data_IF_533928056225
#
_entry.id   IF_533928056225
#
_cell.length_a   1.000
_cell.length_b   1.000
_cell.length_c   1.000
_cell.angle_alpha   90.00
_cell.angle_beta   90.00
_cell.angle_gamma   90.00
#
_symmetry.space_group_name_H-M   'P 1'
#
loop_
_entity.id
_entity.type
_entity.pdbx_description
1 polymer ?
#
# COMPACT_ATOMS: atom_id res chain seq x y z
N UNK A 1 23.29 -0.30 8.72
CA UNK A 1 24.43 -1.38 8.39
C UNK A 1 23.54 -2.76 7.84
N UNK A 2 22.01 -2.47 7.73
CA UNK A 2 21.63 -3.87 7.50
C UNK A 2 20.42 -3.59 7.18
N UNK A 3 20.45 -3.63 5.34
CA UNK A 3 19.50 -2.98 4.43
C UNK A 3 18.05 -3.85 4.25
N UNK A 4 18.56 -5.13 4.51
CA UNK A 4 16.77 -5.88 4.75
C UNK A 4 16.49 -5.64 5.53
N UNK A 5 17.37 -6.00 7.03
CA UNK A 5 16.38 -5.57 8.19
C UNK A 5 16.09 -4.72 8.21
N UNK A 6 16.40 -3.57 8.26
CA UNK A 6 16.02 -2.17 8.12
C UNK A 6 14.53 -2.18 7.18
N UNK A 7 14.45 -2.52 6.14
CA UNK A 7 13.26 -2.70 5.54
C UNK A 7 12.06 -3.08 6.19
N UNK A 8 12.11 -4.14 6.48
CA UNK A 8 11.32 -5.13 7.34
C UNK A 8 10.60 -4.51 8.49
N UNK A 9 11.89 -4.16 9.45
CA UNK A 9 11.76 -3.29 10.77
C UNK A 9 11.20 -1.61 10.50
N UNK A 10 11.19 -0.75 9.38
CA UNK A 10 10.79 0.07 9.38
C UNK A 10 9.20 -0.07 8.84
N UNK A 11 8.77 -0.97 7.80
CA UNK A 11 7.37 -1.72 7.62
C UNK A 11 6.89 -2.46 8.56
N UNK A 12 6.90 -2.71 9.66
CA UNK A 12 6.50 -3.55 10.89
C UNK A 12 5.69 -2.15 11.69
N UNK A 13 6.74 -0.75 11.95
CA UNK A 13 6.52 -0.10 12.43
C UNK A 13 5.57 1.12 11.93
N UNK A 14 5.31 1.00 10.15
CA UNK A 14 4.33 1.79 10.03
C UNK A 14 2.91 1.18 9.94
N UNK A 15 3.21 0.05 9.67
CA UNK A 15 1.99 -1.26 9.42
C UNK A 15 1.29 -1.02 11.34
N UNK A 16 1.99 -0.78 11.96
CA UNK A 16 1.66 -0.70 13.52
C UNK A 16 1.06 0.26 13.72
N UNK A 17 1.81 1.52 13.04
CA UNK A 17 0.88 2.89 13.32
C UNK A 17 -0.12 2.79 12.57
N UNK A 18 -0.19 2.47 11.13
CA UNK A 18 -1.31 2.68 10.64
C UNK A 18 -2.60 1.86 11.36
N UNK A 19 -2.42 0.83 11.84
CA UNK A 19 -3.28 -0.37 12.61
C UNK A 19 -4.05 0.74 13.87
N UNK A 20 -3.10 1.10 14.51
CA UNK A 20 -3.43 1.92 15.44
C UNK A 20 -4.22 3.26 15.34
N UNK A 21 -4.07 3.74 14.27
CA UNK A 21 -4.83 4.57 13.35
C UNK A 21 -6.44 4.34 12.89
N UNK A 22 -6.05 3.57 12.44
CA UNK A 22 -7.61 2.68 11.62
C UNK A 22 -8.02 2.88 13.04
N UNK A 23 -7.68 2.13 14.01
CA UNK A 23 -8.38 1.51 15.30
C UNK A 23 -9.04 2.94 16.25
N UNK A 24 -7.97 3.75 16.16
CA UNK A 24 -8.35 5.10 16.53
C UNK A 24 -9.73 5.84 15.68
N UNK A 25 -9.68 5.96 14.29
CA UNK A 25 -11.05 6.49 13.66
C UNK A 25 -12.08 5.24 13.64
N UNK A 26 -11.78 4.35 13.99
CA UNK A 26 -13.37 3.44 13.94
C UNK A 26 -13.88 3.94 15.37
N UNK A 27 -12.61 4.08 16.33
CA UNK A 27 -13.58 4.31 17.63
C UNK A 27 -14.19 5.30 17.91
N UNK A 28 -13.97 6.66 17.13
CA UNK A 28 -14.22 7.99 16.71
C UNK A 28 -15.86 8.27 16.04
N UNK A 29 -15.22 7.09 14.74
CA UNK A 29 -16.57 6.92 13.92
C UNK A 29 -18.22 6.52 15.03
N UNK A 30 -17.52 5.02 15.50
CA UNK A 30 -18.91 4.18 16.61
C UNK A 30 -19.02 5.48 17.71
N UNK A 31 -18.31 6.29 18.62
CA UNK A 31 -18.70 7.15 19.14
C UNK A 31 -19.36 7.95 18.79
N UNK A 32 -19.10 8.98 17.99
CA UNK A 32 -20.05 9.97 16.95
C UNK A 32 -21.32 9.14 16.35
N UNK A 33 -21.34 7.35 15.95
CA UNK A 33 -22.89 6.91 16.08
C UNK A 33 -23.44 6.66 17.18
N UNK A 34 -23.16 6.05 18.02
CA UNK A 34 -23.62 5.74 19.32
C UNK A 34 -23.55 6.53 20.41
N UNK A 35 -24.02 7.89 20.68
CA UNK A 35 -23.44 8.42 21.86
C UNK A 35 -24.21 8.40 23.18
N UNK A 36 -24.91 7.39 23.37
CA UNK A 36 -25.85 6.85 24.53
C UNK A 36 -25.89 5.25 24.65
N UNK A 37 -24.53 4.87 23.72
CA UNK A 37 -24.41 2.88 24.41
C UNK A 37 -23.31 3.02 24.69
N UNK A 38 -22.35 3.89 25.44
CA UNK A 38 -21.21 4.15 25.77
C UNK A 38 -20.99 2.97 26.73
N UNK A 39 -21.68 2.65 27.75
CA UNK A 39 -21.22 1.53 28.68
C UNK A 39 -21.49 0.08 28.87
N UNK A 40 -23.01 -0.58 28.28
CA UNK A 40 -23.73 -1.53 28.73
C UNK A 40 -24.07 -2.62 28.31
N UNK A 41 -24.18 -2.37 26.69
CA UNK A 41 -24.49 -3.49 25.72
C UNK A 41 -23.81 -3.84 24.16
N UNK A 42 -22.72 -3.63 24.77
CA UNK A 42 -21.80 -3.99 23.47
C UNK A 42 -20.53 -5.29 24.05
N UNK A 43 -20.83 -6.37 23.79
CA UNK A 43 -19.63 -7.01 23.63
C UNK A 43 -20.27 -9.09 23.33
N UNK A 44 -21.22 -9.26 23.96
CA UNK A 44 -21.65 -10.33 24.16
C UNK A 44 -21.91 -11.73 22.99
N UNK A 45 -22.46 -11.30 22.29
CA UNK A 45 -23.48 -11.64 20.64
C UNK A 45 -22.47 -11.85 20.05
N UNK A 46 -21.09 -10.99 20.12
CA UNK A 46 -20.47 -10.42 18.71
C UNK A 46 -18.95 -11.15 18.52
N UNK A 47 -18.78 -11.68 19.60
CA UNK A 47 -18.01 -12.51 19.54
C UNK A 47 -17.78 -13.26 18.55
N UNK A 48 -18.42 -14.66 18.34
CA UNK A 48 -18.28 -15.52 17.01
C UNK A 48 -18.45 -15.10 15.74
N UNK A 49 -19.39 -14.17 16.04
CA UNK A 49 -19.73 -13.64 14.24
C UNK A 49 -18.70 -13.23 13.77
N UNK A 50 -18.20 -12.38 14.71
CA UNK A 50 -16.80 -11.82 14.33
C UNK A 50 -15.66 -12.40 14.12
N UNK A 51 -15.24 -13.53 14.77
CA UNK A 51 -14.31 -14.64 14.54
C UNK A 51 -14.88 -15.39 13.48
N UNK A 52 -16.07 -15.36 13.30
CA UNK A 52 -16.63 -16.53 11.81
C UNK A 52 -16.16 -15.32 10.81
N UNK A 53 -17.03 -14.24 10.42
CA UNK A 53 -16.72 -13.12 9.04
C UNK A 53 -15.15 -13.06 9.34
N UNK A 54 -14.15 -12.90 10.12
CA UNK A 54 -12.75 -13.14 10.00
C UNK A 54 -12.06 -14.42 9.42
N UNK A 55 -12.69 -15.57 9.74
CA UNK A 55 -12.05 -16.75 9.24
C UNK A 55 -12.47 -16.72 7.79
N UNK A 56 -14.06 -16.46 7.56
CA UNK A 56 -14.39 -16.39 5.80
C UNK A 56 -13.94 -15.56 5.69
N UNK A 57 -13.42 -14.47 5.75
CA UNK A 57 -12.72 -13.21 4.98
C UNK A 57 -10.94 -13.99 4.93
N UNK A 58 -10.37 -14.45 6.01
CA UNK A 58 -9.31 -14.62 5.61
C UNK A 58 -9.23 -16.09 4.54
N UNK A 59 -10.54 -17.46 4.18
CA UNK A 59 -10.99 -17.97 3.64
C UNK A 59 -10.80 -17.54 2.50
N UNK A 60 -11.41 -16.84 1.83
CA UNK A 60 -11.83 -15.96 0.62
C UNK A 60 -10.75 -15.19 0.46
N UNK A 61 -10.04 -14.72 1.05
CA UNK A 61 -8.48 -14.06 0.64
C UNK A 61 -7.49 -15.17 0.21
N UNK A 62 -7.60 -16.37 0.57
CA UNK A 62 -6.54 -17.11 0.22
C UNK A 62 -7.02 -17.99 -1.02
N UNK A 63 -8.17 -18.17 -1.17
CA UNK A 63 -9.01 -18.93 -2.14
C UNK A 63 -8.96 -17.92 -3.42
N UNK A 64 -9.14 -16.57 -3.20
CA UNK A 64 -8.99 -15.43 -4.20
C UNK A 64 -7.87 -15.22 -4.67
N UNK A 65 -6.69 -15.15 -3.80
CA UNK A 65 -5.48 -14.25 -4.32
C UNK A 65 -4.49 -15.70 -4.73
N UNK A 66 -4.60 -17.27 -3.83
CA UNK A 66 -3.27 -18.18 -4.34
C UNK A 66 -4.33 -19.37 -4.82
N UNK A 67 -5.49 -19.52 -4.90
CA UNK A 67 -5.78 -20.89 -5.78
C UNK A 67 -6.46 -20.26 -6.85
N UNK A 68 -7.44 -19.19 -7.22
CA UNK A 68 -7.84 -18.80 -7.77
C UNK A 68 -6.74 -18.85 -9.19
N UNK A 69 -5.77 -18.24 -8.92
CA UNK A 69 -4.40 -17.87 -9.93
C UNK A 69 -3.75 -19.12 -10.53
N UNK A 70 -3.73 -19.69 -9.39
CA UNK A 70 -2.59 -21.12 -9.79
C UNK A 70 -3.86 -21.68 -10.77
N UNK A 71 -5.08 -22.39 -10.66
CA UNK A 71 -6.06 -23.04 -11.39
C UNK A 71 -5.88 -22.35 -12.44
N UNK A 72 -6.41 -21.17 -12.53
CA UNK A 72 -6.31 -19.97 -14.01
C UNK A 72 -5.04 -20.53 -15.04
N UNK A 73 -4.33 -20.82 -14.31
CA UNK A 73 -2.87 -20.92 -14.98
C UNK A 73 -2.89 -22.16 -15.63
N UNK A 74 -2.67 -22.92 -14.75
CA UNK A 74 -2.90 -24.79 -15.01
C UNK A 74 -3.81 -25.14 -16.15
N UNK A 75 -4.82 -24.27 -16.09
CA UNK A 75 -5.87 -24.25 -17.52
C UNK A 75 -5.49 -23.69 -18.51
N UNK A 76 -5.02 -22.58 -18.47
CA UNK A 76 -4.02 -21.91 -19.51
C UNK A 76 -3.20 -23.07 -20.28
N UNK A 77 -2.18 -23.68 -18.94
CA UNK A 77 -1.00 -24.14 -19.51
C UNK A 77 -1.06 -25.35 -20.14
N UNK A 78 -2.19 -26.19 -19.40
CA UNK A 78 -2.97 -27.63 -20.01
C UNK A 78 -3.16 -27.39 -21.72
N UNK A 79 -4.17 -26.23 -21.57
CA UNK A 79 -4.35 -26.06 -23.34
C UNK A 79 -3.71 -25.23 -24.61
N UNK A 80 -3.13 -24.41 -23.77
CA UNK A 80 -2.12 -24.65 -25.09
C UNK A 80 -0.15 -24.85 -24.83
N UNK A 81 -0.17 -26.00 -24.35
CA UNK A 81 1.23 -26.41 -23.88
C UNK A 81 2.64 -26.02 -23.87
N UNK A 82 2.08 -24.76 -23.04
CA UNK A 82 3.29 -23.83 -22.61
C UNK A 82 4.12 -24.87 -21.48
N UNK A 83 5.73 -23.85 -21.79
CA UNK A 83 6.70 -24.58 -20.59
C UNK A 83 6.63 -23.94 -19.70
N UNK A 84 6.90 -24.52 -18.49
CA UNK A 84 6.92 -24.25 -17.16
C UNK A 84 7.22 -22.87 -16.54
N UNK A 85 8.17 -22.34 -17.35
CA UNK A 85 8.58 -20.90 -16.96
C UNK A 85 7.51 -19.72 -17.75
N UNK A 86 6.66 -20.00 -18.74
CA UNK A 86 5.97 -19.06 -19.48
C UNK A 86 4.61 -19.18 -18.12
N UNK A 87 4.23 -20.54 -18.00
CA UNK A 87 3.14 -20.59 -16.91
C UNK A 87 3.02 -20.04 -15.59
N UNK A 88 4.62 -19.84 -14.75
CA UNK A 88 4.79 -19.11 -13.69
C UNK A 88 4.83 -17.35 -13.97
N UNK A 89 5.00 -16.78 -15.52
CA UNK A 89 4.56 -15.81 -15.71
C UNK A 89 3.10 -14.97 -16.00
N UNK A 90 2.39 -16.21 -16.59
CA UNK A 90 1.04 -16.19 -16.97
C UNK A 90 0.62 -16.47 -15.45
N UNK A 91 0.77 -16.62 -14.16
CA UNK A 91 0.46 -16.84 -12.81
C UNK A 91 0.99 -15.67 -12.24
N UNK A 92 1.44 -15.00 -12.28
CA UNK A 92 2.37 -13.75 -11.79
C UNK A 92 1.05 -12.64 -12.55
N UNK A 93 0.97 -12.79 -14.14
CA UNK A 93 0.35 -12.15 -14.85
C UNK A 93 -1.10 -11.82 -14.27
N UNK A 94 -2.06 -13.11 -13.99
CA UNK A 94 -3.40 -13.28 -13.28
C UNK A 94 -3.20 -12.85 -12.39
N UNK A 95 -2.42 -12.54 -11.08
CA UNK A 95 -2.48 -11.67 -9.84
C UNK A 95 -2.36 -10.67 -9.98
N UNK A 96 -1.32 -9.80 -10.71
CA UNK A 96 -1.49 -8.63 -10.97
C UNK A 96 -2.99 -7.79 -11.50
N UNK A 97 -3.26 -8.51 -12.36
CA UNK A 97 -4.61 -8.42 -12.63
C UNK A 97 -5.81 -8.31 -12.03
N UNK A 98 -5.69 -9.68 -11.22
CA UNK A 98 -6.88 -9.80 -10.04
C UNK A 98 -6.87 -8.93 -9.03
N UNK A 99 -5.34 -8.27 -8.51
CA UNK A 99 -5.33 -7.48 -7.79
C UNK A 99 -5.50 -6.14 -8.15
N UNK A 100 -5.61 -5.33 -9.64
CA UNK A 100 -5.80 -3.98 -9.92
C UNK A 100 -7.27 -4.20 -10.15
N UNK A 101 -7.65 -4.95 -10.39
CA UNK A 101 -9.05 -5.90 -10.87
C UNK A 101 -10.09 -5.15 -9.63
N UNK A 102 -9.90 -6.00 -8.45
CA UNK A 102 -10.25 -6.11 -6.73
C UNK A 102 -10.14 -4.43 -6.57
N UNK A 103 -8.95 -3.92 -6.55
CA UNK A 103 -8.68 -2.54 -5.96
C UNK A 103 -9.41 -1.78 -6.71
N UNK A 104 -9.72 -1.45 -7.99
CA UNK A 104 -10.38 -0.75 -8.82
C UNK A 104 -11.70 -0.74 -8.50
N UNK A 105 -12.58 -2.03 -8.65
CA UNK A 105 -13.91 -2.20 -7.69
C UNK A 105 -13.93 -1.75 -6.51
N UNK A 106 -12.80 -2.02 -5.76
CA UNK A 106 -13.54 -1.19 -4.09
C UNK A 106 -13.27 0.68 -4.27
N UNK A 107 -11.99 0.75 -5.29
CA UNK A 107 -11.82 2.11 -5.36
C UNK A 107 -13.42 2.78 -5.66
N UNK A 108 -14.60 2.06 -6.55
CA UNK A 108 -15.56 2.65 -7.05
C UNK A 108 -17.22 3.01 -5.44
N UNK A 109 -16.47 1.92 -4.36
CA UNK A 109 -17.50 2.13 -3.05
C UNK A 109 -16.97 3.69 -2.81
N UNK A 110 -18.26 4.18 -2.28
CA UNK A 110 -18.57 5.80 -1.71
C UNK A 110 -16.97 5.90 -0.51
N UNK A 111 -16.95 4.87 -0.01
CA UNK A 111 -16.22 5.18 1.44
C UNK A 111 -14.60 5.02 0.98
N UNK A 112 -14.16 3.83 0.07
CA UNK A 112 -13.10 3.58 0.24
C UNK A 112 -12.65 4.49 -1.18
N UNK A 113 -14.03 5.33 -2.02
CA UNK A 113 -13.23 6.36 -2.77
C UNK A 113 -12.62 7.83 -1.78
N UNK A 114 -13.69 8.18 -0.99
CA UNK A 114 -13.30 9.47 0.05
C UNK A 114 -11.82 9.15 0.42
N UNK A 115 -11.67 7.54 1.59
CA UNK A 115 -10.39 7.75 1.68
C UNK A 115 -9.32 7.89 0.72
N UNK A 116 -9.46 7.24 -0.70
CA UNK A 116 -8.23 7.59 -1.32
C UNK A 116 -8.76 8.96 -2.04
N UNK A 117 -9.58 9.95 -1.95
CA UNK A 117 -9.21 11.43 -1.89
C UNK A 117 -8.61 12.20 -0.77
N UNK A 118 -8.82 11.85 0.23
CA UNK A 118 -7.96 12.00 1.19
C UNK A 118 -6.24 11.71 1.32
N UNK A 119 -6.24 10.57 0.64
CA UNK A 119 -4.81 10.51 0.00
C UNK A 119 -4.11 10.99 -1.07
N UNK A 120 -5.37 11.48 -1.91
CA UNK A 120 -4.54 12.22 -3.06
C UNK A 120 -4.67 13.50 -2.06
N UNK A 121 -4.95 14.29 -1.74
CA UNK A 121 -4.61 15.78 -0.36
C UNK A 121 -3.60 15.81 0.00
N UNK A 122 -3.47 14.45 0.64
CA UNK A 122 -1.73 14.54 1.25
C UNK A 122 -0.95 15.03 0.33
N UNK A 123 -1.11 13.64 -0.93
CA UNK A 123 0.51 14.11 -1.87
C UNK A 123 0.09 14.85 -2.30
N UNK A 124 -0.90 15.67 -2.86
CA UNK A 124 -0.68 17.43 -3.42
C UNK A 124 -0.23 18.16 -1.93
N UNK A 125 -0.91 18.01 -1.34
CA UNK A 125 -0.36 18.88 0.05
C UNK A 125 1.45 18.51 0.42
N UNK A 126 2.30 17.29 0.25
CA UNK A 126 3.60 16.89 0.32
C UNK A 126 4.18 17.58 -0.77
N UNK A 127 3.41 17.64 -2.01
CA UNK A 127 4.40 18.16 -3.11
C UNK A 127 4.19 19.73 -3.00
N UNK A 128 3.12 20.10 -2.82
CA UNK A 128 3.45 21.81 -2.23
C UNK A 128 4.13 22.58 -1.48
N UNK A 129 4.74 21.39 -0.10
CA UNK A 129 5.19 21.80 1.03
C UNK A 129 6.99 21.58 -0.08
N UNK A 130 6.98 20.27 -0.73
CA UNK A 130 8.39 19.94 -1.14
C UNK A 130 9.00 20.79 -1.91
N UNK A 131 7.56 21.70 -2.97
CA UNK A 131 8.27 22.54 -4.18
C UNK A 131 8.61 24.18 -3.23
N UNK A 132 8.56 24.38 -2.37
CA UNK A 132 8.52 25.09 -1.53
C UNK A 132 8.60 24.89 0.27
N UNK A 133 9.18 24.43 0.99
CA UNK A 133 9.59 24.12 2.26
C UNK A 133 9.48 25.50 3.41
N UNK A 134 10.05 26.59 2.74
CA UNK A 134 9.86 28.10 3.16
C UNK A 134 8.31 28.66 3.31
N UNK A 135 7.38 28.26 2.43
CA UNK A 135 6.34 28.70 2.69
C UNK A 135 4.98 28.10 2.91
N UNK A 136 3.85 29.16 3.52
CA UNK A 136 3.03 27.87 3.97
C UNK A 136 2.54 27.55 2.85
N UNK A 137 1.75 26.32 3.17
CA UNK A 137 0.94 25.40 1.95
C UNK A 137 -0.27 26.27 2.01
N UNK A 138 -0.85 26.51 0.87
CA UNK A 138 -2.25 26.94 0.53
C UNK A 138 -2.47 25.74 -0.44
N UNK A 139 -4.62 25.82 -0.20
CA UNK A 139 -5.22 24.88 -0.81
C UNK A 139 -5.11 24.92 -2.15
N UNK A 140 -5.14 25.82 -2.61
CA UNK A 140 -5.02 26.91 -4.14
C UNK A 140 -3.64 26.16 -4.55
N UNK A 141 -2.31 26.16 -4.01
CA UNK A 141 -1.46 26.16 -4.33
C UNK A 141 -1.40 24.18 -4.49
N UNK A 142 -1.64 23.63 -3.59
CA UNK A 142 -1.66 22.06 -2.94
C UNK A 142 -2.62 21.76 -4.34
N UNK A 143 -4.12 22.25 -4.85
CA UNK A 143 -4.76 21.70 -5.94
C UNK A 143 -4.13 21.78 -7.39
N UNK A 144 -3.04 22.41 -7.32
CA UNK A 144 -2.49 22.50 -8.42
C UNK A 144 -1.33 21.19 -8.70
N UNK A 145 -0.94 20.48 -7.88
CA UNK A 145 -0.50 19.15 -8.30
C UNK A 145 -1.00 17.80 -8.31
N UNK A 146 -0.40 17.39 -9.13
CA UNK A 146 -1.00 15.70 -9.10
C UNK A 146 -0.92 15.22 -8.00
N UNK A 147 -2.48 13.50 -8.23
CA UNK A 147 -2.07 13.18 -6.39
C UNK A 147 -1.53 11.80 -6.76
N UNK A 148 -0.60 11.47 -7.86
CA UNK A 148 0.10 10.34 -7.52
C UNK A 148 1.96 10.80 -7.35
N UNK A 149 2.18 10.41 -5.94
CA UNK A 149 3.32 10.84 -5.71
C UNK A 149 4.42 9.81 -5.37
N UNK A 150 5.64 9.80 -6.06
CA UNK A 150 6.90 9.09 -5.87
C UNK A 150 7.67 8.35 -4.71
N UNK A 151 7.04 9.08 -3.91
CA UNK A 151 7.50 8.62 -2.79
C UNK A 151 6.33 7.91 -1.57
N UNK A 152 4.71 8.16 -2.27
CA UNK A 152 4.03 7.48 -1.12
C UNK A 152 4.25 5.76 -1.56
N UNK A 153 4.26 5.20 -0.03
CA UNK A 153 4.18 3.91 0.11
C UNK A 153 3.21 2.80 -0.25
N UNK A 154 2.52 3.42 -1.20
CA UNK A 154 0.99 2.31 -2.03
C UNK A 154 2.39 1.61 -3.26
N UNK A 155 3.07 2.88 -3.90
CA UNK A 155 4.33 2.06 -5.26
C UNK A 155 4.95 0.51 -4.32
N UNK A 156 5.08 0.52 -2.64
CA UNK A 156 5.64 -0.79 -2.66
C UNK A 156 4.77 -1.54 -2.51
N UNK A 157 3.20 -1.68 -2.66
CA UNK A 157 2.49 -2.71 -3.11
C UNK A 157 3.01 -3.55 -4.57
N UNK A 158 2.99 -2.45 -5.54
CA UNK A 158 3.31 -2.69 -6.52
C UNK A 158 4.66 -3.50 -6.99
N UNK A 159 5.72 -2.87 -6.26
CA UNK A 159 7.20 -3.16 -6.28
C UNK A 159 6.77 -4.54 -5.44
N UNK A 160 6.69 -5.02 -3.98
CA UNK A 160 6.54 -5.97 -3.63
C UNK A 160 6.08 -7.15 -4.93
N UNK A 161 4.74 -6.96 -5.68
CA UNK A 161 4.44 -7.84 -6.59
C UNK A 161 5.20 -8.16 -7.37
N UNK A 162 5.76 -7.05 -8.10
CA UNK A 162 6.91 -7.41 -9.58
C UNK A 162 8.24 -7.92 -9.12
N UNK A 163 8.58 -7.80 -7.67
CA UNK A 163 9.55 -8.34 -7.35
C UNK A 163 9.95 -10.04 -6.66
N UNK A 164 8.25 -10.32 -6.03
CA UNK A 164 7.98 -11.32 -5.74
C UNK A 164 7.86 -12.48 -7.06
N UNK A 165 7.16 -11.39 -8.28
CA UNK A 165 7.12 -12.64 -9.62
C UNK A 165 8.83 -13.35 -9.79
N UNK A 166 9.86 -11.77 -10.08
CA UNK A 166 11.05 -12.17 -10.26
C UNK A 166 11.62 -13.25 -9.36
N UNK A 167 11.45 -13.16 -7.84
CA UNK A 167 12.07 -13.98 -7.00
C UNK A 167 11.38 -15.50 -6.99
N UNK A 168 10.01 -15.30 -6.81
CA UNK A 168 9.49 -16.75 -6.92
C UNK A 168 9.55 -17.88 -8.31
N UNK A 169 10.28 -16.93 -9.74
CA UNK A 169 10.49 -17.54 -10.69
C UNK A 169 11.75 -18.32 -10.93
N UNK A 170 12.92 -17.57 -9.77
CA UNK A 170 13.79 -18.40 -9.52
C UNK A 170 14.14 -19.51 -8.63
N UNK A 171 12.94 -19.44 -7.66
CA UNK A 171 13.16 -20.81 -7.05
C UNK A 171 11.78 -21.50 -7.16
N UNK A 172 11.91 -22.13 -7.81
CA UNK A 172 10.59 -23.23 -8.75
C UNK A 172 10.68 -24.61 -7.26
N UNK A 173 9.22 -24.78 -7.02
CA UNK A 173 9.37 -25.58 -6.14
C UNK A 173 8.17 -26.71 -6.64
N UNK A 174 8.40 -28.11 -6.68
CA UNK A 174 7.58 -28.83 -7.35
C UNK A 174 6.24 -29.31 -6.19
N UNK A 175 6.29 -28.98 -4.99
CA UNK A 175 4.99 -29.90 -3.69
C UNK A 175 4.58 -28.46 -3.80
N UNK A 176 3.33 -28.68 -3.50
CA UNK A 176 2.76 -27.28 -3.06
C UNK A 176 2.90 -26.89 -1.30
N UNK A 177 3.26 -27.96 -0.33
CA UNK A 177 3.70 -27.52 0.42
C UNK A 177 5.33 -27.06 1.00
N UNK A 178 6.08 -27.26 -0.34
CA UNK A 178 7.27 -26.74 -0.10
C UNK A 178 7.32 -25.34 -1.03
N UNK A 179 6.69 -25.29 -1.96
CA UNK A 179 6.18 -23.92 -2.68
C UNK A 179 5.78 -23.05 -1.36
N UNK A 180 4.50 -23.12 -0.44
CA UNK A 180 4.14 -22.40 0.46
C UNK A 180 4.86 -22.21 1.44
N UNK A 181 5.71 -22.52 2.24
CA UNK A 181 6.73 -22.70 3.11
C UNK A 181 7.96 -21.86 2.36
N UNK A 182 8.44 -21.82 1.56
CA UNK A 182 9.24 -20.92 0.20
C UNK A 182 9.07 -19.64 0.40
N UNK A 183 7.47 -19.55 -0.27
CA UNK A 183 6.88 -17.91 -0.34
C UNK A 183 6.99 -17.28 1.00
N UNK A 184 6.23 -18.23 2.42
CA UNK A 184 6.80 -17.98 3.59
C UNK A 184 7.74 -17.60 3.90
N UNK A 185 8.78 -18.20 3.60
CA UNK A 185 10.70 -17.50 4.09
C UNK A 185 10.87 -16.95 3.19
N UNK A 186 10.46 -16.46 1.64
CA UNK A 186 11.23 -15.49 0.96
C UNK A 186 10.42 -13.86 1.41
N UNK A 187 8.99 -14.10 2.14
CA UNK A 187 8.41 -12.71 2.66
C UNK A 187 9.17 -11.40 2.91
N UNK A 188 10.14 -11.75 4.24
CA UNK A 188 10.97 -10.28 5.06
C UNK A 188 11.93 -10.47 3.80
N UNK A 189 12.28 -11.33 3.20
CA UNK A 189 13.60 -11.06 1.82
C UNK A 189 12.75 -9.99 0.72
N UNK A 190 12.01 -10.54 0.57
CA UNK A 190 10.94 -9.42 -0.91
C UNK A 190 10.78 -8.08 -0.26
N UNK A 191 10.37 -8.03 0.87
CA UNK A 191 9.98 -6.83 1.57
C UNK A 191 10.85 -5.94 1.64
N UNK A 192 12.24 -6.38 2.65
CA UNK A 192 13.09 -5.78 2.47
C UNK A 192 13.74 -5.32 1.33
N UNK A 193 14.22 -5.85 0.59
CA UNK A 193 14.39 -5.46 -1.01
C UNK A 193 13.63 -4.41 -1.70
N UNK A 194 12.33 -5.00 -1.68
CA UNK A 194 11.38 -3.69 -2.12
C UNK A 194 11.13 -2.51 -1.65
N UNK A 195 11.56 -2.64 -0.01
CA UNK A 195 11.86 -1.21 0.96
C UNK A 195 13.01 -0.45 -0.26
N UNK A 196 14.09 -1.04 -0.17
CA UNK A 196 15.26 -0.50 -0.22
C UNK A 196 15.45 -0.05 -1.69
N UNK A 197 14.62 -0.97 -2.44
CA UNK A 197 14.77 -0.25 -3.88
C UNK A 197 14.30 1.06 -3.86
N UNK A 198 12.79 1.06 -3.15
CA UNK A 198 12.11 1.90 -3.51
C UNK A 198 12.50 3.58 -2.81
N UNK A 199 13.55 3.39 -1.69
CA UNK A 199 14.36 4.32 -0.76
C UNK A 199 15.32 4.67 -1.46
N UNK A 200 15.84 4.15 -2.63
CA UNK A 200 17.37 4.06 -3.65
C UNK A 200 16.57 4.86 -4.74
N UNK A 201 15.64 4.53 -4.69
CA UNK A 201 14.85 5.29 -6.40
C UNK A 201 14.32 6.77 -5.64
N UNK A 202 13.62 6.59 -4.68
CA UNK A 202 13.12 7.92 -4.33
C UNK A 202 14.98 9.23 -3.91
N UNK A 203 15.64 8.37 -2.71
CA UNK A 203 17.37 9.48 -3.13
C UNK A 203 17.63 9.77 -4.43
N UNK A 204 17.47 9.22 -5.17
CA UNK A 204 18.36 9.31 -6.48
C UNK A 204 17.40 10.47 -7.36
N UNK A 205 16.13 10.29 -7.29
CA UNK A 205 15.01 11.35 -7.79
C UNK A 205 15.36 12.76 -7.10
N UNK A 206 15.58 12.84 -5.46
CA UNK A 206 15.78 13.77 -4.99
C UNK A 206 16.99 14.84 -5.42
N UNK A 207 18.07 13.64 -6.07
CA UNK A 207 19.39 14.47 -6.48
C UNK A 207 19.43 14.89 -7.71
N UNK A 208 17.85 14.58 -8.18
CA UNK A 208 18.20 15.36 -9.28
C UNK A 208 18.37 14.57 -10.77
N UNK A 209 18.53 12.96 -10.27
CA UNK A 209 18.96 12.10 -11.46
C UNK A 209 17.98 11.29 -12.09
N UNK A 210 16.93 12.14 -12.35
CA UNK A 210 15.47 11.55 -12.77
C UNK A 210 16.13 10.93 -14.59
N UNK A 211 16.52 9.87 -14.53
CA UNK A 211 17.38 8.80 -15.80
C UNK A 211 17.31 7.28 -15.44
N UNK A 212 16.46 6.70 -15.93
CA UNK A 212 16.88 5.20 -16.48
C UNK A 212 15.86 3.81 -16.15
N UNK A 213 17.02 3.07 -15.87
CA UNK A 213 16.06 1.86 -15.17
C UNK A 213 15.14 1.90 -14.21
N UNK A 214 15.77 3.11 -13.26
CA UNK A 214 14.78 3.11 -11.53
C UNK A 214 13.79 3.75 -11.95
N UNK A 215 13.62 4.64 -13.09
CA UNK A 215 12.52 5.66 -13.15
C UNK A 215 11.36 4.61 -13.96
N UNK A 216 11.57 3.33 -14.82
CA UNK A 216 10.86 2.09 -15.01
C UNK A 216 10.39 1.03 -14.25
N UNK A 217 11.10 1.27 -12.82
CA UNK A 217 10.96 0.59 -11.67
C UNK A 217 9.58 0.81 -11.09
N UNK A 218 9.58 2.46 -10.51
CA UNK A 218 8.79 3.18 -10.25
C UNK A 218 7.40 3.47 -10.75
N UNK A 219 7.39 3.41 -12.41
CA UNK A 219 6.43 4.20 -13.09
C UNK A 219 5.04 2.59 -12.65
N UNK A 220 4.97 1.38 -12.54
CA UNK A 220 4.41 0.71 -12.23
C UNK A 220 3.35 1.38 -10.94
N UNK A 221 4.23 1.28 -9.77
CA UNK A 221 3.94 2.12 -8.11
C UNK A 221 2.92 3.21 -8.82
N UNK A 222 3.32 4.18 -9.91
CA UNK A 222 2.59 5.11 -10.20
C UNK A 222 1.37 5.11 -10.81
N UNK A 223 1.31 4.26 -11.43
CA UNK A 223 -0.01 3.55 -12.50
C UNK A 223 -0.75 3.15 -11.41
N UNK A 224 -0.59 2.38 -10.27
CA UNK A 224 -1.45 1.82 -9.28
C UNK A 224 -2.12 2.80 -8.53
N UNK A 225 -1.53 4.08 -7.99
CA UNK A 225 -1.69 5.42 -7.39
C UNK A 225 -2.85 6.09 -8.14
N UNK A 226 -2.73 5.77 -9.49
CA UNK A 226 -4.56 6.46 -9.92
C UNK A 226 -5.55 5.97 -10.23
N UNK A 227 -5.57 4.48 -8.81
CA UNK A 227 -6.44 4.33 -8.70
C UNK A 227 -6.57 4.62 -7.02
N UNK A 228 -5.55 4.62 -6.37
CA UNK A 228 -5.89 4.38 -4.83
C UNK A 228 -5.30 6.07 -4.39
N UNK A 229 -5.57 6.66 -5.37
CA UNK A 229 -5.53 8.50 -5.04
C UNK A 229 -6.62 9.20 -5.83
N UNK A 230 -7.28 9.95 -5.58
CA UNK A 230 -8.62 10.50 -6.20
C UNK A 230 -8.38 12.05 -5.85
N UNK A 231 -9.35 13.13 -6.96
CA UNK A 231 -9.18 14.33 -6.69
C UNK A 231 -9.93 14.23 -5.51
N UNK A 232 -9.38 15.46 -4.94
CA UNK A 232 -10.25 15.61 -3.29
C UNK A 232 -10.80 16.61 -3.55
N UNK A 233 -11.48 17.24 -2.45
CA UNK A 233 -12.21 18.41 -2.43
C UNK A 233 -11.26 19.49 -1.62
N UNK A 234 -11.53 21.01 -1.38
CA UNK A 234 -10.40 21.34 -0.63
C UNK A 234 -10.47 21.28 0.92
N UNK A 235 -11.67 21.32 1.67
CA UNK A 235 -11.56 20.59 2.91
C UNK A 235 -10.83 19.34 2.95
N UNK A 236 -11.05 18.35 2.35
CA UNK A 236 -9.91 17.33 2.37
C UNK A 236 -8.35 17.75 2.42
N UNK A 237 -7.69 18.91 1.59
CA UNK A 237 -6.94 19.05 1.33
C UNK A 237 -6.36 20.08 2.81
N UNK A 238 -7.48 21.15 3.48
CA UNK A 238 -7.34 22.02 4.22
C UNK A 238 -6.86 20.63 5.80
N UNK A 239 -8.14 19.83 5.64
CA UNK A 239 -7.38 18.61 6.74
C UNK A 239 -6.26 17.88 6.57
N UNK A 240 -5.71 17.98 5.30
CA UNK A 240 -4.18 17.44 4.78
C UNK A 240 -3.05 18.59 5.27
N UNK A 241 -3.72 19.79 4.57
CA UNK A 241 -2.48 20.80 5.14
C UNK A 241 -2.57 20.89 6.78
N UNK A 242 -3.62 20.99 7.74
CA UNK A 242 -3.35 20.98 8.89
C UNK A 242 -2.59 19.82 9.69
N UNK A 243 -2.90 18.77 9.20
CA UNK A 243 -2.24 17.56 9.38
C UNK A 243 -0.24 17.63 9.23
N UNK A 244 0.05 17.77 8.11
CA UNK A 244 1.02 17.95 8.04
C UNK A 244 1.79 19.02 9.16
N UNK A 245 1.45 20.99 9.06
CA UNK A 245 1.99 21.18 10.04
C UNK A 245 2.08 21.27 11.19
N UNK A 246 1.30 20.36 11.83
CA UNK A 246 0.74 19.77 13.12
C UNK A 246 2.28 18.65 13.34
N UNK A 247 2.53 18.01 12.60
CA UNK A 247 3.26 17.21 12.14
C UNK A 247 4.91 17.48 12.16
N UNK A 248 4.81 18.84 11.14
CA UNK A 248 6.30 19.07 10.95
C UNK A 248 6.19 20.37 12.77
N UNK A 249 5.05 21.01 13.39
CA UNK A 249 5.73 21.62 14.46
C UNK A 249 6.20 20.87 15.89
N UNK A 250 5.56 19.24 15.64
CA UNK A 250 5.95 18.16 17.13
C UNK A 250 7.41 17.98 16.16
N UNK A 251 7.46 17.83 15.13
CA UNK A 251 9.35 17.68 14.94
C UNK A 251 9.85 19.00 14.99
N UNK A 252 9.68 19.81 15.21
CA UNK A 252 10.52 20.69 15.71
C UNK A 252 11.07 20.91 17.24
N UNK A 253 9.61 20.69 17.87
CA UNK A 253 10.03 20.62 19.48
C UNK A 253 10.42 19.48 19.85
N UNK A 254 10.87 18.24 18.52
CA UNK A 254 11.94 17.29 19.54
C UNK A 254 13.32 17.37 18.60
N UNK A 255 13.83 18.40 17.98
CA UNK A 255 14.82 19.33 17.28
C UNK A 255 15.15 18.17 16.04
N UNK A 256 14.20 18.00 15.39
CA UNK A 256 14.28 16.91 14.09
C UNK A 256 14.44 17.86 12.72
N UNK A 257 15.26 17.18 12.14
CA UNK A 257 15.27 18.31 10.81
C UNK A 257 13.86 18.46 10.26
N UNK A 258 13.88 19.50 9.68
CA UNK A 258 12.52 19.86 9.19
C UNK A 258 12.69 19.33 7.51
N UNK A 259 12.69 17.62 7.05
CA UNK A 259 12.86 17.54 6.54
C UNK A 259 11.65 15.95 5.97
N UNK A 260 10.90 15.98 5.24
CA UNK A 260 9.75 14.93 4.93
C UNK A 260 11.10 13.83 4.15
N UNK A 261 11.40 13.27 5.31
CA UNK A 261 12.81 12.04 5.10
C UNK A 261 12.51 10.93 4.76
#
# INVERSE_FOLDING_TARGET
>A
RWPIVRGVVTLGYAMQLGYRAMKYSTNVALAEAQPDTAEEDKIQVKGWLSTLNTVISLLFFVAFYKFLPLVTARAIQRRAHYSTLTTNFVDGGIRILLFLGFLFLLSRMKDIRRMFQYHGAEHKTVFAFEANPNAPVTVEGAQTYVTWHPRCGTSFLMTVMLISLCVYALFPAQHFASQFALRLLLLPVIAGVSYELIRFAGKRRSEGRDGGLFHLLTLPGLWLQRITTQPPSDDQVTCAITALDRAMELERQRGGVLTLA
#
